data_IF_937785961357
#
_entry.id   IF_937785961357
#
_cell.length_a   1.000
_cell.length_b   1.000
_cell.length_c   1.000
_cell.angle_alpha   90.00
_cell.angle_beta   90.00
_cell.angle_gamma   90.00
#
_symmetry.space_group_name_H-M   'P 1'
#
loop_
_entity.id
_entity.type
_entity.pdbx_description
1 polymer ?
#
# COMPACT_ATOMS: atom_id res chain seq x y z
N UNK A 1 4.88 -7.66 10.93
CA UNK A 1 6.08 -8.05 10.72
C UNK A 1 6.60 -6.69 10.04
N UNK A 2 7.89 -6.68 10.26
CA UNK A 2 8.75 -4.99 10.35
C UNK A 2 9.12 -5.52 9.19
N UNK A 3 9.33 -3.99 8.35
CA UNK A 3 9.83 -3.26 7.05
C UNK A 3 10.80 -3.95 5.91
N UNK A 4 11.93 -4.68 7.26
CA UNK A 4 13.55 -4.94 6.83
C UNK A 4 12.95 -6.66 6.51
N UNK A 5 12.28 -7.42 7.30
CA UNK A 5 11.70 -8.85 6.75
C UNK A 5 10.80 -8.70 6.10
N UNK A 6 9.82 -7.86 5.38
CA UNK A 6 9.45 -8.11 3.74
C UNK A 6 10.25 -7.80 3.02
N UNK A 7 11.25 -7.06 2.86
CA UNK A 7 11.62 -6.42 1.59
C UNK A 7 13.24 -7.69 1.52
N UNK A 8 13.57 -8.22 2.33
CA UNK A 8 14.59 -9.63 2.84
C UNK A 8 13.45 -11.19 2.29
N UNK A 9 12.47 -11.08 2.06
CA UNK A 9 11.53 -12.08 1.75
C UNK A 9 11.61 -11.95 0.61
N UNK A 10 10.93 -10.55 0.03
CA UNK A 10 10.64 -10.31 -1.28
C UNK A 10 11.72 -10.45 -2.04
N UNK A 11 13.30 -9.86 -1.50
CA UNK A 11 14.30 -10.31 -2.66
C UNK A 11 14.69 -11.54 -2.68
N UNK A 12 14.54 -12.47 -1.67
CA UNK A 12 15.01 -14.27 -2.10
C UNK A 12 14.29 -14.81 -3.17
N UNK A 13 13.37 -13.90 -3.79
CA UNK A 13 12.48 -14.94 -5.26
C UNK A 13 13.02 -13.63 -6.34
N UNK A 14 12.69 -14.06 -7.54
CA UNK A 14 12.85 -13.98 -8.24
C UNK A 14 11.50 -12.94 -9.28
N UNK A 15 10.72 -13.46 -8.89
CA UNK A 15 9.18 -12.25 -8.94
C UNK A 15 9.38 -11.06 -8.18
N UNK A 16 10.04 -11.36 -6.71
CA UNK A 16 10.03 -10.50 -5.84
C UNK A 16 10.88 -9.51 -6.30
N UNK A 17 11.90 -9.48 -6.76
CA UNK A 17 13.39 -7.94 -7.44
C UNK A 17 12.08 -7.51 -8.43
N UNK A 18 11.31 -8.25 -9.25
CA UNK A 18 10.12 -7.18 -10.42
C UNK A 18 9.02 -6.30 -9.49
N UNK A 19 9.21 -6.92 -8.43
CA UNK A 19 7.73 -6.46 -7.22
C UNK A 19 8.44 -5.31 -6.57
N UNK A 20 9.66 -5.17 -6.04
CA UNK A 20 10.29 -4.13 -5.15
C UNK A 20 10.83 -3.29 -6.56
N UNK A 21 11.01 -3.30 -7.85
CA UNK A 21 11.18 -2.63 -8.72
C UNK A 21 9.68 -1.80 -9.34
N UNK A 22 8.86 -2.93 -9.33
CA UNK A 22 7.43 -2.03 -9.38
C UNK A 22 7.03 -0.52 -8.14
N UNK A 23 7.78 -1.34 -7.13
CA UNK A 23 7.38 -0.70 -5.59
C UNK A 23 8.28 1.01 -5.95
N UNK A 24 9.50 -0.01 -6.31
CA UNK A 24 10.25 1.47 -5.99
C UNK A 24 9.93 2.77 -7.56
N UNK A 25 9.31 2.43 -8.54
CA UNK A 25 8.94 2.98 -9.92
C UNK A 25 7.53 4.06 -9.15
N UNK A 26 6.51 3.28 -8.73
CA UNK A 26 5.58 3.85 -7.92
C UNK A 26 5.88 4.94 -7.00
N UNK A 27 6.89 4.36 -5.86
CA UNK A 27 7.35 5.47 -4.86
C UNK A 27 7.94 6.63 -5.76
N UNK A 28 8.36 6.76 -7.05
CA UNK A 28 9.15 8.12 -7.69
C UNK A 28 8.41 8.75 -8.40
N UNK A 29 6.96 8.39 -8.20
CA UNK A 29 5.43 9.62 -9.18
C UNK A 29 6.14 10.70 -8.05
N UNK A 30 5.70 11.46 -8.85
CA UNK A 30 5.88 13.01 -7.72
C UNK A 30 4.43 13.52 -6.86
N UNK A 31 3.38 12.46 -7.50
CA UNK A 31 2.09 13.25 -6.69
C UNK A 31 1.36 11.34 -6.07
N UNK A 32 1.23 12.10 -4.41
CA UNK A 32 0.83 11.46 -3.90
C UNK A 32 -0.58 10.79 -4.22
N UNK A 33 -1.25 10.90 -4.93
CA UNK A 33 -2.91 10.84 -5.57
C UNK A 33 -2.40 9.64 -6.70
N UNK A 34 -1.80 9.52 -6.98
CA UNK A 34 -1.46 8.70 -8.77
C UNK A 34 -0.33 7.58 -8.15
N UNK A 35 0.43 8.12 -7.05
CA UNK A 35 0.81 6.77 -5.85
C UNK A 35 -0.23 6.23 -5.51
N UNK A 36 -1.11 6.56 -4.68
CA UNK A 36 -2.11 6.02 -4.31
C UNK A 36 -3.43 5.35 -5.10
N UNK A 37 -3.67 5.53 -6.59
CA UNK A 37 -3.90 4.90 -8.17
C UNK A 37 -3.76 3.23 -7.99
N UNK A 38 -1.97 3.52 -8.68
CA UNK A 38 -1.49 2.75 -8.96
C UNK A 38 -0.97 1.25 -7.62
N UNK A 39 -0.93 1.76 -6.54
CA UNK A 39 -0.52 0.74 -5.54
C UNK A 39 -1.94 0.36 -5.16
N UNK A 40 -3.06 0.99 -4.99
CA UNK A 40 -5.06 0.38 -4.97
C UNK A 40 -5.35 -0.61 -6.26
N UNK A 41 -4.81 0.02 -7.24
CA UNK A 41 -4.62 -1.14 -9.10
C UNK A 41 -4.06 -2.38 -7.76
N UNK A 42 -2.52 -2.45 -8.12
CA UNK A 42 -1.36 -3.48 -7.49
C UNK A 42 -2.17 -4.46 -6.51
N UNK A 43 -2.83 -3.62 -5.32
CA UNK A 43 -3.18 -4.32 -4.41
C UNK A 43 -4.05 -5.07 -4.87
N UNK A 44 -5.20 -4.60 -5.44
CA UNK A 44 -6.53 -5.62 -5.50
C UNK A 44 -6.54 -6.39 -6.61
N UNK A 45 -5.16 -6.47 -7.71
CA UNK A 45 -4.60 -7.70 -8.27
C UNK A 45 -4.04 -8.73 -7.28
N UNK A 46 -3.47 -8.49 -6.32
CA UNK A 46 -2.98 -9.32 -5.48
C UNK A 46 -4.13 -9.99 -4.50
N UNK A 47 -4.80 -9.25 -3.99
CA UNK A 47 -6.38 -9.54 -3.12
C UNK A 47 -6.54 -10.87 -3.98
N UNK A 48 -7.30 -10.44 -5.66
CA UNK A 48 -7.74 -11.47 -6.62
C UNK A 48 -7.18 -12.91 -7.31
N UNK A 49 -5.99 -12.74 -6.69
CA UNK A 49 -4.92 -13.62 -7.16
C UNK A 49 -4.66 -14.23 -6.06
N UNK A 50 -5.54 -14.29 -4.41
CA UNK A 50 -5.61 -15.04 -3.66
C UNK A 50 -4.65 -14.70 -2.08
N UNK A 51 -4.04 -13.87 -2.68
CA UNK A 51 -3.04 -13.22 -1.63
C UNK A 51 -3.49 -12.72 0.06
N UNK A 52 -3.11 -12.95 0.80
CA UNK A 52 -3.66 -12.76 1.92
C UNK A 52 -2.71 -11.10 2.51
N UNK A 53 -3.23 -10.43 3.74
CA UNK A 53 -2.94 -9.49 4.10
C UNK A 53 -1.72 -9.30 4.58
N UNK A 54 -0.88 -10.30 5.21
CA UNK A 54 0.01 -11.39 6.09
C UNK A 54 1.18 -11.43 4.80
N UNK A 55 0.79 -11.46 3.23
CA UNK A 55 2.09 -12.00 2.23
C UNK A 55 2.75 -10.60 2.76
N UNK A 56 4.37 -11.05 2.14
CA UNK A 56 5.15 -9.81 1.66
C UNK A 56 4.94 -9.15 0.97
N UNK A 57 3.85 -9.30 -0.65
CA UNK A 57 3.70 -8.29 -1.65
C UNK A 57 2.89 -7.41 -1.15
N UNK A 58 1.52 -8.06 -0.65
CA UNK A 58 0.33 -7.33 0.54
C UNK A 58 1.53 -6.08 1.16
N UNK A 59 2.29 -7.02 2.02
CA UNK A 59 2.24 -6.07 3.21
C UNK A 59 3.26 -4.81 2.50
N UNK A 60 3.92 -5.24 1.88
CA UNK A 60 5.11 -4.48 0.36
C UNK A 60 4.16 -3.09 0.07
N UNK A 61 3.01 -3.39 -0.33
CA UNK A 61 1.83 -2.31 -0.88
C UNK A 61 1.31 -1.46 0.79
N UNK A 62 0.68 -2.54 1.13
CA UNK A 62 0.35 -1.62 2.77
C UNK A 62 1.73 -0.35 3.41
N UNK A 63 2.88 -0.76 3.25
CA UNK A 63 3.88 -0.06 3.63
C UNK A 63 3.68 1.23 3.14
N UNK A 64 3.87 1.26 1.25
CA UNK A 64 3.81 2.58 0.89
C UNK A 64 2.88 2.77 1.01
N UNK A 65 1.31 2.48 0.95
CA UNK A 65 0.42 2.86 1.39
C UNK A 65 0.25 4.17 2.71
N UNK A 66 1.06 3.19 3.90
CA UNK A 66 1.25 3.92 5.00
C UNK A 66 1.20 5.27 5.03
N UNK A 67 2.86 5.40 4.25
CA UNK A 67 3.43 6.33 4.08
C UNK A 67 2.83 7.58 3.21
N UNK A 68 2.02 7.39 2.40
CA UNK A 68 1.38 8.37 1.38
C UNK A 68 0.47 9.65 2.29
N UNK A 69 -0.52 9.62 3.25
CA UNK A 69 -1.10 10.41 3.99
C UNK A 69 0.25 11.81 4.61
N UNK A 70 -0.26 12.97 5.30
CA UNK A 70 0.50 13.25 6.40
C UNK A 70 0.85 13.02 7.24
N UNK A 71 1.96 13.00 7.48
CA UNK A 71 2.73 12.10 9.15
C UNK A 71 1.76 12.71 10.40
N UNK A 72 1.28 12.20 11.43
CA UNK A 72 0.59 12.23 12.41
C UNK A 72 -0.54 11.70 12.40
N UNK A 73 -1.76 12.93 12.95
CA UNK A 73 -3.17 12.37 12.87
C UNK A 73 -3.47 11.72 11.70
N UNK A 74 -3.54 12.10 10.50
CA UNK A 74 -4.11 11.89 9.45
C UNK A 74 -3.45 10.46 9.07
N UNK A 75 -2.26 10.38 9.10
CA UNK A 75 -1.33 8.74 8.76
C UNK A 75 -2.16 7.64 9.66
N UNK A 76 -1.91 8.07 11.35
CA UNK A 76 -3.05 6.98 11.84
C UNK A 76 -4.07 6.94 11.64
N UNK A 77 -5.35 7.87 11.47
CA UNK A 77 -6.32 7.76 10.95
C UNK A 77 -6.39 6.41 9.87
N UNK A 78 -5.87 6.84 8.63
CA UNK A 78 -5.41 6.07 7.98
C UNK A 78 -5.38 4.73 7.89
N UNK A 79 -4.31 4.52 8.38
CA UNK A 79 -3.78 2.96 8.72
C UNK A 79 -4.48 2.45 9.44
N UNK A 80 -5.69 3.01 10.57
CA UNK A 80 -6.08 2.17 11.37
C UNK A 80 -7.72 2.10 10.97
N UNK A 81 -8.17 3.00 9.70
CA UNK A 81 -9.33 2.03 8.59
C UNK A 81 -9.27 1.51 7.60
N UNK A 82 -8.13 1.48 7.19
CA UNK A 82 -7.98 0.98 5.99
C UNK A 82 -7.01 -0.20 5.85
N UNK A 83 -5.91 -0.17 6.86
CA UNK A 83 -5.24 -0.76 6.34
C UNK A 83 -4.54 -2.07 7.24
N UNK A 84 -5.49 -2.35 8.21
CA UNK A 84 -5.55 -3.17 9.33
C UNK A 84 -5.60 -5.07 9.07
N UNK A 85 -6.49 -5.26 8.00
CA UNK A 85 -6.53 -6.56 7.50
C UNK A 85 -7.37 -6.96 6.42
N UNK A 86 -7.35 -7.90 5.14
CA UNK A 86 -8.09 -7.84 3.75
C UNK A 86 -9.34 -7.47 4.24
N UNK A 87 -10.47 -7.37 4.88
CA UNK A 87 -11.55 -6.64 4.72
C UNK A 87 -11.56 -4.95 4.65
N UNK A 88 -10.55 -4.68 5.71
CA UNK A 88 -10.32 -3.10 5.26
C UNK A 88 -9.44 -2.24 4.31
N UNK A 89 -9.19 -3.60 3.49
CA UNK A 89 -8.00 -2.96 2.26
C UNK A 89 -8.98 -2.99 1.11
N UNK A 90 -10.04 -3.81 1.26
CA UNK A 90 -11.06 -3.95 0.04
C UNK A 90 -12.09 -2.60 0.21
N UNK A 91 -12.00 -1.76 1.25
CA UNK A 91 -12.08 -0.25 1.84
C UNK A 91 -12.15 0.66 1.08
N UNK A 92 -10.68 0.27 0.76
CA UNK A 92 -9.93 1.53 -0.27
C UNK A 92 -10.84 2.06 -1.41
N UNK A 93 -11.14 3.40 -1.64
CA UNK A 93 -11.58 4.24 -2.39
C UNK A 93 -10.92 4.16 -3.76
N UNK A 94 -10.97 3.39 -4.86
CA UNK A 94 -10.38 4.00 -6.31
C UNK A 94 -9.70 5.05 -6.26
N UNK A 95 -10.83 6.67 -5.75
CA UNK A 95 -10.54 7.65 -6.01
C UNK A 95 -9.68 8.22 -4.70
N UNK A 96 -8.70 8.50 -4.30
CA UNK A 96 -7.79 9.35 -3.17
C UNK A 96 -8.43 10.57 -2.97
N UNK A 97 -9.77 11.18 -3.21
CA UNK A 97 -10.18 12.23 -3.17
C UNK A 97 -11.59 12.06 -2.24
N UNK A 98 -12.60 10.54 -2.25
CA UNK A 98 -13.05 10.37 -1.65
C UNK A 98 -12.40 9.75 -0.42
N UNK A 99 -11.20 9.82 0.04
CA UNK A 99 -10.89 9.17 1.48
C UNK A 99 -10.96 10.94 2.34
N UNK A 100 -11.96 10.83 3.40
CA UNK A 100 -12.01 11.81 4.46
C UNK A 100 -10.81 12.43 4.54
N UNK A 101 -11.15 14.26 4.70
CA UNK A 101 -10.03 14.87 4.92
C UNK A 101 -9.24 14.54 5.85
N UNK A 102 -9.55 13.75 7.50
CA UNK A 102 -8.70 13.74 8.69
C UNK A 102 -8.00 12.75 8.36
N UNK A 103 -7.87 11.61 7.25
CA UNK A 103 -7.40 10.11 6.73
C UNK A 103 -6.53 10.90 5.74
N UNK A 104 -6.80 12.07 4.58
CA UNK A 104 -6.00 11.72 3.57
C UNK A 104 -5.70 13.75 3.40
N UNK A 105 -4.81 14.37 2.82
CA UNK A 105 -4.38 15.42 2.67
C UNK A 105 -4.89 15.58 1.00
N UNK A 106 -5.56 16.72 0.80
CA UNK A 106 -6.09 17.28 -0.21
C UNK A 106 -5.22 17.73 -1.29
#
# INVERSE_FOLDING_TARGET
MNSFDTVKKLKSSPLGSIFIAMLERIKNLYDANDQYKELVVSLNGLLDAGYHFNSPEVQGIVNVLRDLPSYGARQRNFERMYLQDEYTLRKLPRDPRKIPYGYWAR
#
